data_IF_334384592860
#
_entry.id   IF_334384592860
#
_cell.length_a   1.000
_cell.length_b   1.000
_cell.length_c   1.000
_cell.angle_alpha   90.00
_cell.angle_beta   90.00
_cell.angle_gamma   90.00
#
_symmetry.space_group_name_H-M   'P 1'
#
loop_
_entity.id
_entity.type
_entity.pdbx_description
1 polymer ?
#
# COMPACT_ATOMS: atom_id res chain seq x y z
N UNK A 1 -14.26 18.79 13.05
CA UNK A 1 -13.39 17.37 12.77
C UNK A 1 -11.88 17.20 12.73
N UNK A 2 -11.80 16.03 12.99
CA UNK A 2 -10.61 15.85 13.70
C UNK A 2 -10.17 14.35 12.65
N UNK A 3 -8.70 14.04 12.10
CA UNK A 3 -8.27 13.17 11.86
C UNK A 3 -7.46 12.28 12.70
N UNK A 4 -7.40 11.19 12.89
CA UNK A 4 -6.80 9.95 13.60
C UNK A 4 -5.42 9.31 12.54
N UNK A 5 -4.09 10.11 13.19
CA UNK A 5 -3.23 9.69 12.16
C UNK A 5 -2.77 8.48 12.71
N UNK A 6 -2.04 7.66 12.19
CA UNK A 6 -1.37 6.27 12.22
C UNK A 6 -0.41 6.14 13.37
N UNK A 7 -0.14 7.15 14.17
CA UNK A 7 0.64 7.34 15.15
C UNK A 7 -0.53 7.30 16.72
N UNK A 8 -1.80 7.22 16.36
CA UNK A 8 -2.83 7.53 17.21
C UNK A 8 -3.40 9.07 17.84
N UNK A 9 -2.40 9.98 17.31
CA UNK A 9 -2.48 11.71 17.09
C UNK A 9 -3.75 12.12 16.62
N UNK A 10 -4.00 13.26 17.48
CA UNK A 10 -5.61 13.88 16.29
C UNK A 10 -5.00 15.30 15.59
N UNK A 11 -5.45 15.12 14.68
CA UNK A 11 -4.98 16.54 14.06
C UNK A 11 -6.46 17.15 13.62
N UNK A 12 -6.78 18.50 13.17
CA UNK A 12 -7.84 19.44 12.76
C UNK A 12 -7.83 18.80 11.43
N UNK A 13 -8.89 18.54 10.84
CA UNK A 13 -8.67 18.58 9.06
C UNK A 13 -8.54 19.51 8.57
N UNK A 14 -7.43 19.66 7.71
CA UNK A 14 -7.08 20.81 6.78
C UNK A 14 -7.01 20.57 5.41
N UNK A 15 -7.82 21.15 4.81
CA UNK A 15 -8.33 21.33 3.65
C UNK A 15 -6.65 20.89 2.25
N UNK A 16 -6.07 22.03 2.62
CA UNK A 16 -4.69 22.07 2.15
C UNK A 16 -3.36 20.70 1.90
N UNK A 17 -3.79 20.10 3.58
CA UNK A 17 -3.25 19.08 3.32
C UNK A 17 -3.38 17.81 2.66
N UNK A 18 -4.70 17.59 2.66
CA UNK A 18 -5.37 16.83 1.62
C UNK A 18 -5.16 16.92 0.12
N UNK A 19 -4.76 18.29 -0.22
CA UNK A 19 -4.94 18.81 -1.74
C UNK A 19 -3.17 18.10 -1.79
N UNK A 20 -2.97 18.75 -0.94
CA UNK A 20 -0.96 19.11 -1.46
C UNK A 20 -0.49 17.52 -1.32
N UNK A 21 -1.41 16.54 -0.57
CA UNK A 21 -1.08 14.85 -0.49
C UNK A 21 -1.69 14.43 -1.88
N UNK A 22 -2.84 15.02 -2.29
CA UNK A 22 -3.10 14.50 -3.66
C UNK A 22 -1.98 14.81 -4.74
N UNK A 23 -2.02 16.38 -5.33
CA UNK A 23 -1.16 16.97 -6.17
C UNK A 23 0.48 16.31 -5.68
N UNK A 24 1.42 15.82 -4.75
CA UNK A 24 2.49 15.02 -4.90
C UNK A 24 1.88 14.42 -5.72
N UNK A 25 1.14 13.50 -6.06
CA UNK A 25 1.06 11.69 -6.44
C UNK A 25 0.75 12.47 -7.72
N UNK A 26 0.07 13.42 -8.54
CA UNK A 26 -0.03 13.87 -10.10
C UNK A 26 0.79 13.90 -10.78
N UNK A 27 2.81 13.61 -10.66
CA UNK A 27 3.20 13.75 -11.49
C UNK A 27 3.32 13.62 -12.92
N UNK A 28 3.33 14.00 -14.04
CA UNK A 28 3.32 13.73 -15.18
C UNK A 28 1.52 12.52 -15.61
N UNK A 29 0.76 13.18 -14.82
CA UNK A 29 -0.56 12.75 -15.59
C UNK A 29 -0.75 14.12 -16.15
N UNK A 30 -1.76 13.77 -16.87
CA UNK A 30 -2.51 15.02 -17.56
C UNK A 30 -2.84 16.20 -16.85
N UNK A 31 -2.97 17.40 -17.42
CA UNK A 31 -3.47 18.67 -16.73
C UNK A 31 -5.13 18.63 -16.47
N UNK A 32 -5.90 17.40 -17.21
CA UNK A 32 -7.18 17.38 -16.59
C UNK A 32 -7.27 17.13 -15.59
N UNK A 33 -6.30 16.04 -14.71
CA UNK A 33 -6.24 15.28 -13.79
C UNK A 33 -6.34 16.69 -12.15
N UNK A 34 -7.49 17.37 -11.99
CA UNK A 34 -7.34 18.28 -10.96
C UNK A 34 -6.98 17.92 -9.55
N UNK A 35 -6.62 17.74 -8.81
CA UNK A 35 -6.01 17.48 -7.37
C UNK A 35 -7.38 17.92 -5.95
N UNK A 36 -7.54 18.97 -6.75
CA UNK A 36 -8.14 19.91 -6.06
C UNK A 36 -10.05 19.30 -6.19
N UNK A 37 -10.33 18.89 -7.07
CA UNK A 37 -11.35 18.35 -7.57
C UNK A 37 -12.06 16.98 -5.95
N UNK A 38 -10.68 16.18 -6.55
CA UNK A 38 -10.57 14.87 -5.62
C UNK A 38 -10.95 15.51 -4.19
N UNK A 39 -9.83 16.44 -4.09
CA UNK A 39 -9.91 16.47 -2.61
C UNK A 39 -11.50 17.37 -1.96
N UNK A 40 -11.74 18.43 -2.47
CA UNK A 40 -13.47 18.21 -2.06
C UNK A 40 -14.21 17.55 -2.49
N UNK A 41 -13.92 16.36 -3.09
CA UNK A 41 -14.83 15.21 -2.85
C UNK A 41 -15.05 14.65 -1.99
N UNK A 42 -13.74 14.50 -1.62
CA UNK A 42 -12.87 13.36 0.21
C UNK A 42 -13.81 13.86 1.13
N UNK A 43 -13.49 15.63 1.11
CA UNK A 43 -14.06 16.24 2.22
C UNK A 43 -15.55 16.31 2.35
N UNK A 44 -16.20 16.02 1.47
CA UNK A 44 -18.20 15.74 1.72
C UNK A 44 -18.31 14.62 1.99
N UNK A 45 -17.05 13.41 2.16
CA UNK A 45 -16.98 11.89 2.99
C UNK A 45 -16.92 11.89 4.10
N UNK A 46 -15.79 13.11 4.88
CA UNK A 46 -15.17 12.66 5.76
C UNK A 46 -16.35 12.83 7.25
N UNK A 47 -16.21 11.97 8.05
CA UNK A 47 -16.31 12.59 9.31
C UNK A 47 -15.58 12.66 10.53
N UNK A 48 -16.22 13.06 11.57
CA UNK A 48 -15.21 13.07 13.05
C UNK A 48 -14.38 11.96 13.43
N UNK A 49 -13.31 12.06 13.46
CA UNK A 49 -12.26 10.79 13.89
C UNK A 49 -11.77 10.02 12.77
N UNK A 50 -12.16 10.31 11.94
CA UNK A 50 -11.91 9.33 10.67
C UNK A 50 -10.04 9.39 10.72
N UNK A 51 -9.44 8.05 10.21
CA UNK A 51 -8.34 7.46 10.08
C UNK A 51 -7.17 8.04 9.05
N UNK A 52 -6.29 8.58 9.28
CA UNK A 52 -5.50 8.98 8.15
C UNK A 52 -5.66 7.73 6.94
N UNK A 53 -5.71 6.39 7.49
CA UNK A 53 -5.23 5.42 6.44
C UNK A 53 -6.53 5.28 5.70
N UNK A 54 -7.70 5.56 6.51
CA UNK A 54 -9.48 5.65 5.50
C UNK A 54 -9.23 6.71 4.83
N UNK A 55 -8.99 7.74 5.04
CA UNK A 55 -8.84 9.00 4.14
C UNK A 55 -8.75 8.97 3.01
N UNK A 56 -6.85 7.94 3.22
CA UNK A 56 -6.44 7.62 1.70
C UNK A 56 -7.34 6.64 1.07
N UNK A 57 -7.58 5.46 1.60
CA UNK A 57 -8.75 5.03 0.77
C UNK A 57 -10.00 5.50 0.14
N UNK A 58 -10.10 6.42 1.46
CA UNK A 58 -11.54 7.41 0.46
C UNK A 58 -11.16 8.04 -0.61
N UNK A 59 -9.86 8.81 -0.54
CA UNK A 59 -9.34 9.63 -1.91
C UNK A 59 -8.71 8.95 -2.93
N UNK A 60 -8.26 7.12 -3.24
CA UNK A 60 -8.23 6.26 -3.43
C UNK A 60 -9.52 5.85 -4.47
N UNK A 61 -10.99 6.07 -4.17
CA UNK A 61 -11.95 5.60 -4.55
C UNK A 61 -12.45 6.71 -5.25
N UNK A 62 -12.80 8.10 -3.92
CA UNK A 62 -12.62 9.11 -5.07
C UNK A 62 -12.28 9.40 -6.65
N UNK A 63 -11.08 9.21 -6.43
CA UNK A 63 -10.14 9.39 -7.61
C UNK A 63 -10.75 8.16 -8.90
N UNK A 64 -10.69 7.16 -8.61
CA UNK A 64 -11.21 5.89 -9.38
C UNK A 64 -12.78 6.43 -9.88
N UNK A 65 -13.69 6.80 -8.97
CA UNK A 65 -14.62 7.41 -9.56
C UNK A 65 -14.47 8.13 -10.99
N UNK A 66 -13.61 8.85 -10.97
CA UNK A 66 -13.62 10.13 -11.36
C UNK A 66 -12.84 9.61 -12.69
N UNK A 67 -12.44 8.31 -12.89
CA UNK A 67 -11.88 8.11 -14.21
C UNK A 67 -12.84 8.31 -15.57
N UNK A 68 -13.94 8.20 -14.93
CA UNK A 68 -15.15 8.39 -16.28
C UNK A 68 -14.64 9.96 -16.87
N UNK A 69 -14.03 11.17 -15.92
CA UNK A 69 -13.77 12.34 -17.06
C UNK A 69 -12.41 12.16 -17.81
N UNK A 70 -11.64 11.31 -17.40
CA UNK A 70 -9.97 11.28 -17.72
C UNK A 70 -9.30 9.82 -17.01
N UNK A 71 -8.80 8.92 -18.23
CA UNK A 71 -8.23 7.88 -17.50
C UNK A 71 -7.15 7.70 -16.10
N UNK A 72 -6.17 8.85 -16.69
CA UNK A 72 -5.26 9.19 -16.14
C UNK A 72 -6.11 9.32 -14.13
N UNK A 73 -7.23 9.48 -13.97
CA UNK A 73 -7.73 9.63 -12.61
C UNK A 73 -7.54 7.94 -12.12
N UNK A 74 -7.66 7.01 -13.22
CA UNK A 74 -7.09 5.64 -12.61
C UNK A 74 -5.57 5.63 -11.69
N UNK A 75 -5.20 5.89 -12.68
CA UNK A 75 -3.71 6.16 -12.15
C UNK A 75 -3.06 6.86 -11.03
N UNK A 76 -4.31 7.73 -10.92
CA UNK A 76 -3.87 8.45 -9.32
C UNK A 76 -4.49 7.57 -8.33
N UNK A 77 -5.98 7.08 -8.52
CA UNK A 77 -6.43 6.39 -7.37
C UNK A 77 -5.45 5.30 -6.81
N UNK A 78 -4.55 4.34 -8.21
CA UNK A 78 -3.24 3.77 -7.76
C UNK A 78 -2.31 4.16 -6.89
N UNK A 79 -1.73 5.13 -7.33
CA UNK A 79 -0.42 5.49 -6.73
C UNK A 79 -1.31 6.41 -5.07
N UNK A 80 -2.32 6.44 -5.33
CA UNK A 80 -2.66 6.90 -3.25
C UNK A 80 -3.09 5.51 -3.24
N UNK A 81 -3.62 4.78 -3.63
CA UNK A 81 -3.67 3.50 -2.75
C UNK A 81 -2.61 2.40 -2.28
N UNK A 82 -1.17 2.69 -3.55
CA UNK A 82 0.07 2.23 -3.46
C UNK A 82 0.96 3.03 -2.03
N UNK A 83 0.53 4.41 -2.23
CA UNK A 83 1.20 5.37 -1.07
C UNK A 83 0.54 5.00 0.76
N UNK A 84 -0.37 4.59 0.78
CA UNK A 84 -1.20 4.06 2.06
C UNK A 84 -1.01 2.73 1.71
N UNK A 85 -0.67 1.54 1.46
CA UNK A 85 -0.30 0.74 1.34
C UNK A 85 1.44 0.64 2.06
N UNK A 86 2.44 1.26 1.25
CA UNK A 86 2.89 1.61 1.88
C UNK A 86 3.87 2.18 3.28
N UNK A 87 2.45 3.02 3.74
CA UNK A 87 2.34 4.03 4.88
C UNK A 87 1.78 2.77 6.45
N UNK A 88 1.59 1.45 5.82
CA UNK A 88 1.18 0.73 6.70
C UNK A 88 1.95 -0.64 6.50
N UNK A 89 2.78 -0.83 5.42
CA UNK A 89 3.66 -1.86 5.49
C UNK A 89 5.42 -1.57 5.64
N UNK A 90 6.07 -2.76 6.50
CA UNK A 90 7.33 -2.23 6.21
C UNK A 90 8.08 -2.10 5.29
N UNK A 91 9.23 -1.18 4.85
CA UNK A 91 9.50 -1.09 4.06
C UNK A 91 10.96 -2.15 3.65
N UNK A 92 11.66 -3.12 4.46
CA UNK A 92 12.82 -3.77 4.21
C UNK A 92 11.94 -5.28 3.29
N UNK A 93 12.14 -6.02 2.35
CA UNK A 93 11.64 -6.89 1.91
C UNK A 93 12.08 -7.99 3.25
N UNK A 94 13.11 -8.24 3.68
CA UNK A 94 13.48 -9.35 4.52
C UNK A 94 13.50 -9.09 5.63
N UNK A 95 12.50 -7.98 6.58
CA UNK A 95 12.01 -7.86 7.55
C UNK A 95 10.72 -8.43 7.65
N UNK A 96 10.30 -8.20 6.32
CA UNK A 96 8.34 -8.49 6.11
C UNK A 96 8.44 -10.14 5.72
N UNK A 97 9.84 -11.00 5.92
CA UNK A 97 9.76 -11.94 5.27
C UNK A 97 10.18 -12.87 6.38
N UNK A 98 10.89 -12.38 7.23
CA UNK A 98 10.93 -12.46 8.51
C UNK A 98 9.22 -12.62 9.62
N UNK A 99 8.94 -11.44 9.31
CA UNK A 99 7.39 -11.57 10.21
C UNK A 99 6.09 -13.03 9.58
N UNK A 100 6.79 -12.87 8.16
CA UNK A 100 5.98 -14.23 7.88
C UNK A 100 5.88 -15.29 7.68
N UNK A 101 7.71 -15.46 8.14
CA UNK A 101 8.38 -16.73 8.65
C UNK A 101 7.75 -17.30 10.18
N UNK A 102 7.97 -16.27 10.87
CA UNK A 102 7.76 -16.42 12.29
C UNK A 102 6.33 -16.14 12.68
N UNK A 103 5.35 -16.18 11.85
CA UNK A 103 3.90 -15.86 12.20
C UNK A 103 3.33 -17.51 12.66
N UNK A 104 2.50 -16.30 13.95
CA UNK A 104 1.83 -17.44 15.09
C UNK A 104 0.41 -17.10 15.23
N UNK A 105 -0.05 -18.31 14.54
CA UNK A 105 -2.09 -18.21 14.88
C UNK A 105 -2.32 -17.33 16.13
N UNK A 106 -2.53 -16.17 16.29
CA UNK A 106 -3.55 -15.94 17.78
C UNK A 106 -4.47 -16.82 17.93
N UNK A 107 -5.31 -17.59 17.25
CA UNK A 107 -6.59 -18.10 18.04
C UNK A 107 -5.91 -19.54 18.56
N UNK A 108 -4.81 -20.39 17.60
CA UNK A 108 -3.69 -21.35 18.38
C UNK A 108 -3.29 -21.50 18.99
N UNK A 109 -2.64 -20.26 18.90
CA UNK A 109 -1.24 -19.74 19.71
C UNK A 109 0.31 -21.32 19.34
N UNK A 110 -0.17 -21.33 17.81
CA UNK A 110 0.87 -22.45 16.96
C UNK A 110 1.22 -21.60 15.97
N UNK A 111 2.56 -21.82 15.60
CA UNK A 111 3.84 -21.48 14.76
C UNK A 111 2.80 -21.79 13.22
N UNK A 112 2.47 -21.22 12.31
CA UNK A 112 2.19 -21.16 11.14
C UNK A 112 2.63 -20.24 9.95
N UNK A 113 3.97 -20.55 9.64
CA UNK A 113 4.84 -20.40 8.75
C UNK A 113 4.23 -19.78 7.46
N UNK A 114 4.31 -18.46 6.87
CA UNK A 114 3.76 -18.24 5.58
C UNK A 114 4.71 -18.43 4.43
N UNK A 115 6.12 -18.98 4.89
CA UNK A 115 7.01 -19.09 3.75
C UNK A 115 7.43 -20.56 4.39
N UNK A 116 7.84 -21.23 2.96
CA UNK A 116 8.98 -22.46 3.48
C UNK A 116 10.13 -22.31 4.04
N UNK A 117 10.48 -23.68 4.57
CA UNK A 117 11.96 -23.09 5.17
C UNK A 117 13.26 -23.07 3.93
N UNK A 118 13.52 -23.58 3.18
CA UNK A 118 14.28 -23.64 1.70
C UNK A 118 14.07 -21.71 1.15
N UNK A 119 12.60 -21.01 1.06
CA UNK A 119 12.67 -19.88 0.94
C UNK A 119 12.98 -18.99 1.78
N UNK A 120 13.08 -19.41 3.06
CA UNK A 120 13.79 -18.60 4.09
C UNK A 120 14.21 -18.13 4.05
N UNK A 121 15.22 -18.77 4.12
CA UNK A 121 16.95 -19.83 4.14
C UNK A 121 17.29 -18.93 3.14
N UNK A 122 17.46 -18.90 1.86
CA UNK A 122 17.28 -18.45 1.05
C UNK A 122 17.14 -17.11 0.81
N UNK A 123 16.65 -16.41 1.27
CA UNK A 123 16.07 -14.87 1.61
C UNK A 123 16.77 -14.53 2.45
N UNK A 124 17.06 -15.44 3.96
CA UNK A 124 17.64 -14.29 5.08
C UNK A 124 19.30 -14.42 4.72
N UNK A 125 19.85 -15.29 3.81
CA UNK A 125 21.24 -15.70 3.59
C UNK A 125 21.55 -14.33 2.44
N UNK A 126 20.76 -13.92 1.80
CA UNK A 126 20.86 -12.60 0.72
C UNK A 126 20.31 -12.02 1.03
N UNK A 127 19.93 -11.52 1.97
CA UNK A 127 18.82 -10.34 2.96
C UNK A 127 19.48 -9.07 1.87
N UNK A 128 20.55 -8.24 2.37
CA UNK A 128 21.03 -6.84 1.75
C UNK A 128 20.78 -7.35 0.01
N UNK A 129 21.06 -8.10 -0.20
CA UNK A 129 21.38 -7.86 -2.03
C UNK A 129 20.25 -8.01 -2.35
N UNK A 130 19.23 -8.95 -1.76
CA UNK A 130 17.97 -8.80 -2.17
C UNK A 130 17.37 -7.54 -2.07
N UNK A 131 17.50 -6.86 -0.64
CA UNK A 131 16.41 -5.53 0.18
C UNK A 131 16.67 -4.06 -1.35
N UNK A 132 18.30 -4.18 -1.40
CA UNK A 132 18.73 -2.99 -2.38
C UNK A 132 18.18 -3.53 -3.66
N UNK A 133 17.91 -4.50 -4.12
CA UNK A 133 17.75 -4.41 -5.47
C UNK A 133 16.14 -4.43 -5.98
N UNK A 134 15.44 -4.44 -4.84
CA UNK A 134 14.11 -3.97 -5.13
C UNK A 134 13.53 -2.42 -5.71
N UNK A 135 13.38 -1.77 -6.21
CA UNK A 135 12.55 -0.77 -7.02
C UNK A 135 11.28 -0.13 -6.47
N UNK A 136 10.98 0.25 -5.37
CA UNK A 136 9.45 0.00 -4.82
C UNK A 136 8.80 1.15 -5.60
N UNK A 137 9.60 2.21 -6.84
CA UNK A 137 8.99 2.77 -7.69
C UNK A 137 7.88 2.54 -8.45
N UNK A 138 8.67 1.13 -8.93
CA UNK A 138 7.32 0.09 -9.33
C UNK A 138 6.37 0.20 -9.16
N UNK A 139 6.05 -0.51 -7.88
CA UNK A 139 4.49 -0.74 -7.16
C UNK A 139 3.40 0.74 -7.74
N UNK A 140 4.31 2.14 -8.28
CA UNK A 140 3.15 2.92 -8.69
C UNK A 140 2.57 2.88 -9.87
N UNK A 141 3.50 2.00 -10.98
CA UNK A 141 3.08 1.67 -11.87
C UNK A 141 1.81 0.64 -12.18
N UNK A 142 0.81 0.31 -11.25
CA UNK A 142 -0.18 -0.63 -11.43
C UNK A 142 -1.42 0.90 -11.80
N UNK A 143 -2.15 0.10 -12.82
CA UNK A 143 -3.70 0.64 -12.17
C UNK A 143 -4.65 0.71 -10.78
N UNK A 144 -5.92 1.07 -10.67
CA UNK A 144 -6.49 1.09 -9.50
C UNK A 144 -6.92 -0.55 -9.23
N UNK A 145 -7.29 -1.22 -10.23
CA UNK A 145 -7.80 -2.26 -10.41
C UNK A 145 -7.36 -3.28 -10.02
N UNK A 146 -6.09 -3.54 -11.20
CA UNK A 146 -4.55 -4.13 -10.75
C UNK A 146 -3.82 -4.02 -9.09
N UNK A 147 -4.07 -3.21 -8.83
CA UNK A 147 -3.56 -3.03 -7.54
C UNK A 147 -4.67 -3.45 -6.65
N UNK A 148 -6.14 -3.29 -6.50
CA UNK A 148 -6.99 -3.91 -5.49
C UNK A 148 -7.26 -5.27 -5.86
N UNK A 149 -6.96 -5.69 -7.09
CA UNK A 149 -6.42 -7.04 -6.98
C UNK A 149 -5.74 -8.06 -6.33
N UNK A 150 -4.54 -7.23 -6.32
CA UNK A 150 -3.25 -7.76 -5.33
C UNK A 150 -3.55 -8.05 -4.35
N UNK A 151 -4.15 -6.37 -3.45
CA UNK A 151 -4.56 -6.22 -2.58
C UNK A 151 -5.63 -7.18 -1.99
N UNK A 152 -6.43 -7.52 -2.85
CA UNK A 152 -7.53 -8.47 -2.02
C UNK A 152 -7.09 -10.18 -2.01
N UNK A 153 -5.95 -10.25 -3.11
CA UNK A 153 -5.83 -11.82 -3.43
C UNK A 153 -4.47 -12.25 -3.38
N UNK A 154 -3.83 -11.64 -3.47
CA UNK A 154 -1.99 -12.13 -3.87
C UNK A 154 -1.42 -11.67 -2.63
N UNK A 155 -1.60 -10.27 -1.92
CA UNK A 155 -0.38 -9.59 -1.06
C UNK A 155 -0.80 -10.53 0.17
N UNK A 156 0.09 -11.63 1.12
CA UNK A 156 -0.32 -11.75 2.28
C UNK A 156 -0.30 -11.31 3.15
N UNK A 157 -1.04 -11.55 4.17
CA UNK A 157 -2.04 -11.06 5.41
C UNK A 157 -1.27 -11.85 6.41
N UNK A 158 -1.33 -11.18 7.96
CA UNK A 158 -0.82 -11.48 9.55
C UNK A 158 -1.51 -10.61 9.75
N UNK A 159 -2.72 -11.37 10.62
CA UNK A 159 -3.84 -11.18 11.14
C UNK A 159 -4.47 -10.21 10.75
N UNK A 160 -4.70 -11.04 9.90
CA UNK A 160 -5.89 -10.15 8.60
C UNK A 160 -5.07 -8.19 7.52
N UNK A 161 -3.71 -8.58 8.41
CA UNK A 161 -3.70 -6.75 7.84
C UNK A 161 -2.62 -7.27 6.84
N UNK A 162 -2.44 -6.69 5.55
CA UNK A 162 -1.44 -6.87 4.36
C UNK A 162 -0.39 -6.24 4.69
N UNK A 163 1.00 -6.96 5.20
CA UNK A 163 2.10 -6.79 5.44
C UNK A 163 3.20 -6.66 4.23
N UNK A 164 2.70 -7.51 2.91
CA UNK A 164 3.34 -7.56 1.70
C UNK A 164 3.21 -6.69 0.33
N UNK A 165 4.35 -5.70 0.25
CA UNK A 165 4.28 -4.95 -0.85
C UNK A 165 4.21 -5.54 -2.38
N UNK A 166 3.92 -5.20 -3.49
CA UNK A 166 3.71 -6.11 -4.52
C UNK A 166 4.84 -5.83 -5.25
N UNK A 167 6.15 -5.40 -5.27
CA UNK A 167 7.41 -5.54 -4.67
C UNK A 167 8.12 -6.62 -4.54
N UNK A 168 7.25 -6.49 -2.66
CA UNK A 168 7.98 -8.30 -2.00
C UNK A 168 7.23 -9.30 -2.64
N UNK A 169 5.96 -8.93 -3.11
CA UNK A 169 5.22 -9.98 -3.66
C UNK A 169 6.56 -10.92 -5.11
N UNK A 170 6.86 -10.17 -5.53
CA UNK A 170 7.72 -10.52 -6.78
C UNK A 170 8.73 -11.25 -6.41
N UNK A 171 9.33 -10.98 -5.34
CA UNK A 171 10.57 -11.37 -5.08
C UNK A 171 10.84 -12.26 -4.48
N UNK A 172 9.72 -12.37 -3.74
CA UNK A 172 9.21 -13.48 -2.70
C UNK A 172 8.88 -14.61 -4.28
N UNK A 173 8.35 -14.58 -5.13
CA UNK A 173 7.86 -15.06 -6.18
C UNK A 173 9.20 -15.89 -6.52
N UNK A 174 9.75 -14.76 -7.26
CA UNK A 174 11.36 -14.87 -8.10
C UNK A 174 12.01 -16.27 -7.44
N UNK A 175 12.55 -15.72 -6.33
CA UNK A 175 13.14 -16.41 -4.81
C UNK A 175 12.69 -17.93 -5.19
N UNK A 176 11.36 -17.93 -4.84
CA UNK A 176 10.85 -19.70 -4.62
C UNK A 176 10.65 -20.42 -6.43
N UNK A 177 11.24 -19.62 -7.01
CA UNK A 177 11.16 -20.62 -8.57
C UNK A 177 13.08 -20.52 -8.51
N UNK A 178 13.84 -19.93 -7.87
CA UNK A 178 15.35 -19.77 -8.60
C UNK A 178 15.97 -20.22 -6.93
N UNK A 179 15.74 -21.20 -6.11
CA UNK A 179 16.31 -21.84 -5.24
C UNK A 179 17.59 -22.53 -5.28
N UNK A 180 17.66 -22.60 -6.98
CA UNK A 180 18.77 -23.69 -7.75
C UNK A 180 20.67 -22.76 -7.33
#
# INVERSE_FOLDING_TARGET
MFVVKRDGKREPVMFDKITDRVRKLCYGLNDLVDPVKVAMRVIEGLYDGVTTSELDNLAAETAASMTISHPDYAQLAARIAVSNLHKNTKKSFSETMYDMYHYVNPRTGQESPLLSDEVYEAIMANAEKLDSTIIYNRDFNYDYFGFKTLERSYLLKINGQIVERPQHMLMRVSVGIHLN
#
